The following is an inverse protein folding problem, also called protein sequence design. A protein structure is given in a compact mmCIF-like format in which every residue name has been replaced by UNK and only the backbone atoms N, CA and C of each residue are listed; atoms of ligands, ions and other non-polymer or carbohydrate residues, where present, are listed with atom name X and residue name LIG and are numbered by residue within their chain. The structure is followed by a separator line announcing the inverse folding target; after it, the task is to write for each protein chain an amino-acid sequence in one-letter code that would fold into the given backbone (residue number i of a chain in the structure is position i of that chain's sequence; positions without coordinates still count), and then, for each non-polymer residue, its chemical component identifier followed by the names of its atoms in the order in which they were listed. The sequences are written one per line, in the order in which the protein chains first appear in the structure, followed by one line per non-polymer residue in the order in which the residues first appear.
data_IF_842993301589
#
_entry.id   IF_842993301589
#
_cell.length_a   1.000
_cell.length_b   1.000
_cell.length_c   1.000
_cell.angle_alpha   90.00
_cell.angle_beta   90.00
_cell.angle_gamma   90.00
#
_symmetry.space_group_name_H-M   'P 1'
#
loop_
_entity.id
_entity.type
_entity.pdbx_description
1 polymer ?
#
# COMPACT_ATOMS: atom_id res chain seq x y z
N UNK A 1 -14.05 15.75 18.54
CA UNK A 1 -13.35 14.43 18.38
C UNK A 1 -13.58 13.76 19.16
N UNK A 2 -14.49 12.50 18.73
CA UNK A 2 -14.88 11.15 19.58
C UNK A 2 -13.71 10.14 20.16
N UNK A 3 -14.17 9.98 21.39
CA UNK A 3 -12.74 8.92 22.02
C UNK A 3 -12.55 7.67 21.49
N UNK A 4 -12.82 7.38 20.70
CA UNK A 4 -13.05 6.03 19.71
C UNK A 4 -11.80 5.28 19.10
N UNK A 5 -10.43 6.23 19.05
CA UNK A 5 -8.91 5.50 18.71
C UNK A 5 -8.27 5.42 19.48
N UNK A 6 -8.18 5.19 21.03
CA UNK A 6 -7.44 4.59 21.94
C UNK A 6 -7.02 3.10 21.62
N UNK A 7 -6.19 2.88 20.91
CA UNK A 7 -5.59 1.77 20.30
C UNK A 7 -5.07 0.43 21.89
N UNK A 8 -5.56 -0.05 22.31
CA UNK A 8 -5.36 -1.09 23.56
C UNK A 8 -3.97 -1.45 23.72
N UNK A 9 -2.79 -1.12 24.17
CA UNK A 9 -1.89 -1.61 24.47
C UNK A 9 -1.25 -3.24 24.50
N UNK A 10 -2.64 -4.09 25.07
CA UNK A 10 -2.92 -5.30 24.93
C UNK A 10 -3.36 -5.90 23.46
N UNK A 11 -3.51 -4.86 22.62
CA UNK A 11 -4.00 -5.07 21.05
C UNK A 11 -2.39 -5.16 20.33
N UNK A 12 -1.82 -3.76 20.53
CA UNK A 12 -0.77 -3.87 20.27
C UNK A 12 0.68 -4.75 20.20
N UNK A 13 0.64 -5.24 21.98
CA UNK A 13 1.40 -5.99 22.42
C UNK A 13 1.52 -7.09 21.48
N UNK A 14 0.09 -7.62 21.26
CA UNK A 14 0.19 -9.01 20.34
C UNK A 14 -0.04 -8.88 19.00
N UNK A 15 0.04 -7.42 18.52
CA UNK A 15 0.28 -7.33 17.00
C UNK A 15 2.02 -6.78 16.73
N UNK A 16 3.06 -6.59 17.62
CA UNK A 16 4.15 -6.63 17.95
C UNK A 16 4.97 -7.01 17.10
N UNK A 17 4.68 -8.59 16.40
CA UNK A 17 5.52 -8.64 14.75
C UNK A 17 5.10 -7.97 14.03
N UNK A 18 3.99 -7.89 13.47
CA UNK A 18 2.92 -7.27 12.58
C UNK A 18 3.54 -5.66 12.58
N UNK A 19 3.57 -5.50 13.54
CA UNK A 19 3.23 -3.48 13.54
C UNK A 19 5.17 -3.47 13.14
N UNK A 20 6.26 -4.58 13.85
CA UNK A 20 7.38 -4.62 12.98
C UNK A 20 7.92 -4.89 11.76
N UNK A 21 6.81 -5.67 10.92
CA UNK A 21 6.47 -6.02 9.88
C UNK A 21 6.00 -5.11 8.79
N UNK A 22 4.92 -3.80 9.13
CA UNK A 22 4.22 -3.17 8.78
C UNK A 22 4.39 -1.22 8.90
N UNK A 23 4.86 -1.56 10.37
CA UNK A 23 4.63 0.14 10.90
C UNK A 23 3.07 0.19 11.57
N UNK A 24 3.36 1.13 12.44
CA UNK A 24 2.32 1.50 13.36
C UNK A 24 0.77 2.54 12.84
N UNK A 25 1.57 3.17 11.27
CA UNK A 25 0.59 3.58 10.15
C UNK A 25 -0.03 2.72 9.46
N UNK A 26 0.50 1.44 8.86
CA UNK A 26 -0.12 0.68 8.12
C UNK A 26 -1.37 -0.56 9.35
N UNK A 27 -0.58 -0.40 10.47
CA UNK A 27 -1.61 -1.32 11.53
C UNK A 27 -2.72 -0.45 11.90
N UNK A 28 -2.56 0.78 11.73
CA UNK A 28 -4.13 1.80 12.35
C UNK A 28 -4.78 1.88 10.67
N UNK A 29 -3.91 1.98 9.62
CA UNK A 29 -4.95 1.70 8.51
C UNK A 29 -5.75 0.58 8.73
N UNK A 30 -5.02 -1.11 8.61
CA UNK A 30 -5.62 -2.38 9.24
C UNK A 30 -7.01 -2.37 10.55
N UNK A 31 -6.36 -1.92 11.09
CA UNK A 31 -7.82 -1.96 12.15
C UNK A 31 -8.77 -1.00 11.60
N UNK A 32 -8.82 0.06 10.48
CA UNK A 32 -9.93 0.98 9.95
C UNK A 32 -10.54 0.07 9.01
N UNK A 33 -9.93 -1.12 8.09
CA UNK A 33 -10.64 -1.53 6.85
C UNK A 33 -11.44 -2.08 7.10
N UNK A 34 -12.87 -2.38 6.36
CA UNK A 34 -13.73 -3.24 6.43
C UNK A 34 -14.15 -3.51 4.76
N UNK A 35 -13.58 -5.10 4.26
CA UNK A 35 -13.72 -4.93 3.44
C UNK A 35 -14.81 -6.30 3.19
N UNK A 36 -15.55 -6.15 2.02
CA UNK A 36 -16.42 -7.07 1.53
C UNK A 36 -15.90 -7.96 0.13
N UNK A 37 -16.35 -9.50 0.56
CA UNK A 37 -16.21 -10.41 -0.73
C UNK A 37 -17.38 -10.87 -0.99
N UNK A 38 -17.49 -10.64 -1.88
CA UNK A 38 -18.44 -11.17 -3.34
C UNK A 38 -18.17 -12.56 -3.52
N UNK A 39 -18.77 -13.39 -2.99
CA UNK A 39 -18.51 -15.21 -3.94
C UNK A 39 -17.52 -15.88 -2.81
N UNK A 40 -17.85 -16.50 -2.16
CA UNK A 40 -17.28 -17.27 -1.47
C UNK A 40 -16.50 -19.28 -1.64
N UNK A 41 -16.31 -18.88 -3.18
CA UNK A 41 -15.32 -19.95 -3.81
C UNK A 41 -13.94 -20.41 -3.02
N UNK A 42 -13.25 -21.32 -3.58
CA UNK A 42 -11.80 -21.29 -3.35
C UNK A 42 -11.03 -19.96 -3.55
N UNK A 43 -10.84 -19.43 -4.24
CA UNK A 43 -10.72 -17.93 -4.09
C UNK A 43 -11.18 -16.89 -2.97
N UNK A 44 -12.39 -17.01 -2.87
CA UNK A 44 -12.97 -15.85 -1.86
C UNK A 44 -12.34 -16.71 -0.37
N UNK A 45 -12.50 -17.68 -0.23
CA UNK A 45 -12.13 -18.28 1.35
C UNK A 45 -10.58 -17.85 1.30
N UNK A 46 -9.45 -18.05 0.53
CA UNK A 46 -8.44 -17.64 0.60
C UNK A 46 -7.96 -16.42 0.80
N UNK A 47 -8.96 -15.40 0.43
CA UNK A 47 -8.94 -14.06 0.06
C UNK A 47 -9.06 -13.85 1.82
N UNK A 48 -9.95 -14.09 2.24
CA UNK A 48 -10.88 -13.71 3.88
C UNK A 48 -10.18 -14.30 4.82
N UNK A 49 -9.21 -15.54 4.53
CA UNK A 49 -8.45 -16.33 5.17
C UNK A 49 -6.76 -15.74 5.97
N UNK A 50 -6.61 -14.82 4.46
CA UNK A 50 -5.06 -14.16 4.31
C UNK A 50 -5.67 -12.84 5.20
N UNK A 51 -6.64 -11.90 4.33
CA UNK A 51 -7.24 -10.84 5.35
C UNK A 51 -7.54 -10.97 7.07
N UNK A 52 -7.82 -11.95 7.09
CA UNK A 52 -7.89 -12.27 8.56
C UNK A 52 -6.60 -12.58 9.43
N UNK A 53 -5.78 -13.00 9.06
CA UNK A 53 -4.70 -13.60 9.55
C UNK A 53 -3.84 -11.98 9.34
N UNK A 54 -3.76 -11.36 8.34
CA UNK A 54 -3.24 -10.29 8.55
C UNK A 54 -3.77 -8.96 9.48
N UNK A 55 -5.19 -9.44 10.29
CA UNK A 55 -5.38 -8.27 11.15
C UNK A 55 -5.93 -7.21 10.62
N UNK A 56 -7.12 -7.46 9.16
CA UNK A 56 -8.33 -6.48 8.82
C UNK A 56 -9.16 -6.64 10.20
N UNK A 57 -9.31 -5.57 10.24
CA UNK A 57 -10.53 -5.00 11.23
C UNK A 57 -11.72 -5.88 10.33
N UNK A 58 -12.67 -5.67 9.61
CA UNK A 58 -13.84 -6.27 9.27
C UNK A 58 -13.78 -6.98 8.30
N UNK A 59 -13.99 -8.28 7.98
CA UNK A 59 -14.48 -8.95 6.93
C UNK A 59 -15.91 -9.13 6.88
N UNK A 60 -16.93 -8.76 5.95
CA UNK A 60 -17.69 -8.97 5.56
C UNK A 60 -17.94 -10.27 4.29
N UNK A 61 -18.85 -11.20 4.51
CA UNK A 61 -18.98 -12.41 2.73
C UNK A 61 -20.22 -12.36 2.49
N UNK A 62 -20.56 -12.15 1.18
CA UNK A 62 -21.95 -12.37 0.34
C UNK A 62 -21.38 -13.22 -0.58
N UNK A 63 -22.06 -14.82 0.25
CA UNK A 63 -22.43 -15.58 -1.01
C UNK A 63 -23.31 -16.60 -0.44
N UNK A 64 -25.21 -15.77 -1.17
CA UNK A 64 -25.72 -17.20 -1.21
C UNK A 64 -26.17 -18.49 -1.48
N UNK A 65 -25.21 -19.08 -2.12
CA UNK A 65 -24.78 -20.28 -2.90
C UNK A 65 -24.71 -21.07 -2.11
N UNK A 66 -26.14 -22.07 -2.20
CA UNK A 66 -25.67 -23.71 -1.25
C UNK A 66 -24.66 -24.16 -0.95
N UNK A 67 -24.19 -24.92 -0.19
CA UNK A 67 -22.91 -25.70 0.04
C UNK A 67 -23.18 -27.12 -0.26
N UNK A 68 -21.95 -27.23 -1.36
CA UNK A 68 -22.45 -28.91 -2.29
C UNK A 68 -21.13 -29.62 -2.25
N UNK A 69 -21.04 -30.82 -2.49
CA UNK A 69 -19.95 -31.61 -2.20
C UNK A 69 -18.84 -31.02 -3.69
N UNK A 70 -19.34 -30.78 -4.12
CA UNK A 70 -18.22 -30.25 -5.55
C UNK A 70 -17.62 -28.18 -5.03
N UNK A 71 -18.10 -28.17 -4.52
CA UNK A 71 -17.90 -26.51 -3.48
C UNK A 71 -17.08 -26.62 -2.30
N UNK A 72 -16.62 -28.29 -1.68
CA UNK A 72 -16.26 -29.35 -0.71
C UNK A 72 -14.59 -28.73 -0.92
N UNK A 73 -14.61 -29.15 -1.88
CA UNK A 73 -13.27 -29.53 -3.05
C UNK A 73 -12.06 -28.04 -3.22
N UNK A 74 -13.10 -27.03 -2.99
CA UNK A 74 -12.18 -25.81 -2.95
C UNK A 74 -12.32 -24.65 -2.36
N UNK A 75 -13.27 -24.92 -1.19
CA UNK A 75 -13.69 -24.46 -0.04
C UNK A 75 -13.23 -25.11 0.83
N UNK A 76 -12.34 -24.99 1.83
CA UNK A 76 -12.12 -25.91 2.96
C UNK A 76 -13.05 -25.64 4.07
N UNK A 77 -13.47 -24.36 4.35
CA UNK A 77 -14.56 -24.35 5.66
C UNK A 77 -16.24 -25.46 5.32
N UNK A 78 -16.27 -25.72 4.25
CA UNK A 78 -17.62 -26.86 4.04
C UNK A 78 -17.15 -27.54 4.23
N UNK A 79 -18.19 -28.31 5.50
CA UNK A 79 -17.97 -29.95 5.84
C UNK A 79 -19.67 -30.55 4.99
N UNK A 80 -19.68 -31.54 5.09
CA UNK A 80 -20.73 -32.32 4.70
C UNK A 80 -22.04 -31.87 5.31
N UNK A 81 -21.84 -31.95 7.18
CA UNK A 81 -22.83 -31.58 7.58
C UNK A 81 -23.67 -30.21 7.35
N UNK A 82 -22.60 -28.69 6.73
CA UNK A 82 -22.96 -27.75 6.53
C UNK A 82 -24.13 -28.14 4.44
N UNK A 83 -23.45 -29.18 4.39
CA UNK A 83 -24.22 -29.18 2.93
C UNK A 83 -25.29 -30.48 3.44
N UNK A 84 -25.55 -30.98 4.42
CA UNK A 84 -26.74 -31.39 4.65
C UNK A 84 -28.11 -30.88 5.33
N UNK A 85 -27.16 -29.55 6.05
CA UNK A 85 -27.92 -28.43 6.83
C UNK A 85 -28.36 -27.42 5.87
N UNK A 86 -28.44 -27.45 4.65
CA UNK A 86 -28.25 -26.36 3.33
C UNK A 86 -27.92 -25.48 3.86
N UNK A 87 -26.74 -25.12 4.23
CA UNK A 87 -26.26 -23.85 4.58
C UNK A 87 -25.62 -23.08 3.36
N UNK A 88 -25.21 -21.61 3.75
CA UNK A 88 -24.73 -20.90 2.68
C UNK A 88 -23.33 -20.82 2.38
N UNK A 89 -22.39 -20.92 1.49
CA UNK A 89 -21.35 -20.61 1.01
C UNK A 89 -20.86 -19.64 2.01
N UNK A 90 -21.41 -18.71 2.51
CA UNK A 90 -21.27 -17.23 2.88
C UNK A 90 -21.23 -17.64 4.65
N UNK A 91 -22.46 -18.50 5.15
CA UNK A 91 -22.61 -18.48 6.35
C UNK A 91 -21.47 -19.58 6.92
N UNK A 92 -21.14 -20.74 6.15
CA UNK A 92 -20.23 -21.41 6.36
C UNK A 92 -18.79 -20.80 6.64
N UNK A 93 -17.76 -20.07 5.39
CA UNK A 93 -17.01 -19.33 5.39
C UNK A 93 -16.88 -18.36 6.67
N UNK A 94 -17.90 -17.61 6.70
CA UNK A 94 -17.90 -16.57 7.88
C UNK A 94 -17.63 -17.39 9.34
N UNK A 95 -18.63 -18.22 9.72
CA UNK A 95 -18.20 -18.94 10.84
C UNK A 95 -16.60 -19.30 10.95
N UNK A 96 -15.92 -20.11 10.20
CA UNK A 96 -14.65 -20.44 9.42
C UNK A 96 -13.79 -19.20 9.65
N UNK A 97 -13.64 -17.93 9.41
CA UNK A 97 -12.79 -17.39 9.33
C UNK A 97 -12.81 -16.63 10.92
N UNK A 98 -14.24 -16.55 11.27
CA UNK A 98 -13.79 -15.56 12.83
C UNK A 98 -13.16 -16.55 13.46
N UNK A 99 -12.85 -18.11 13.27
CA UNK A 99 -12.37 -18.76 14.82
C UNK A 99 -10.96 -18.30 14.03
N UNK A 100 -10.30 -18.41 13.16
CA UNK A 100 -9.00 -18.29 12.73
C UNK A 100 -8.17 -17.11 13.36
N UNK A 101 -9.11 -15.66 13.56
CA UNK A 101 -8.45 -14.69 14.43
C UNK A 101 -9.45 -13.81 15.23
N UNK A 102 -9.64 -14.22 16.45
CA UNK A 102 -10.54 -13.46 17.37
C UNK A 102 -10.73 -11.57 17.64
N UNK A 103 -9.70 -10.61 16.79
CA UNK A 103 -9.58 -9.66 16.55
C UNK A 103 -10.42 -9.38 15.42
N UNK A 104 -10.48 -10.08 14.32
CA UNK A 104 -11.10 -9.93 13.05
C UNK A 104 -12.86 -9.86 13.53
N UNK A 105 -13.68 -8.69 12.87
CA UNK A 105 -14.90 -8.84 13.32
C UNK A 105 -15.10 -9.75 11.81
N UNK A 106 -16.00 -11.04 12.02
CA UNK A 106 -16.45 -11.48 10.30
C UNK A 106 -18.01 -11.50 10.48
N UNK A 107 -18.70 -11.23 9.22
CA UNK A 107 -20.20 -10.92 9.00
C UNK A 107 -21.10 -11.68 7.80
N UNK A 108 -21.12 -12.58 7.31
CA UNK A 108 -22.34 -12.98 6.58
C UNK A 108 -23.49 -11.83 6.34
N UNK A 109 -23.34 -11.58 5.42
CA UNK A 109 -24.23 -10.30 4.26
C UNK A 109 -25.07 -11.29 3.53
N UNK A 110 -26.31 -10.95 4.06
CA UNK A 110 -27.60 -11.54 3.33
C UNK A 110 -27.84 -11.09 2.06
N UNK A 111 -28.00 -9.63 1.54
CA UNK A 111 -28.15 -9.10 0.53
C UNK A 111 -27.34 -8.32 0.10
N UNK A 112 -26.77 -8.17 -1.13
CA UNK A 112 -25.72 -7.36 -2.07
C UNK A 112 -26.56 -5.89 -2.05
N UNK A 113 -26.91 -5.42 -1.13
CA UNK A 113 -27.40 -3.82 -1.16
C UNK A 113 -26.17 -2.43 -1.40
N UNK A 114 -26.56 -1.19 -1.69
CA UNK A 114 -25.92 -0.30 -2.20
C UNK A 114 -25.13 0.27 -0.62
N UNK A 115 -26.27 0.24 0.41
CA UNK A 115 -25.91 0.34 1.90
C UNK A 115 -25.14 -0.81 2.51
N UNK A 116 -24.95 -1.94 2.25
CA UNK A 116 -23.93 -3.16 2.25
C UNK A 116 -22.76 -2.91 1.65
N UNK A 117 -22.88 -2.00 0.72
CA UNK A 117 -21.56 -1.95 -0.12
C UNK A 117 -20.82 -0.69 0.29
N UNK A 118 -21.33 0.23 0.71
CA UNK A 118 -21.15 1.63 1.24
C UNK A 118 -20.50 1.68 2.61
N UNK A 119 -20.64 0.40 3.51
CA UNK A 119 -20.12 0.50 4.92
C UNK A 119 -18.66 -0.08 4.42
N UNK A 120 -18.50 -0.28 3.42
CA UNK A 120 -16.77 -0.58 3.36
C UNK A 120 -15.90 -0.13 2.72
N UNK A 121 -14.57 -0.30 2.91
CA UNK A 121 -13.44 0.41 2.15
C UNK A 121 -13.22 -0.18 0.73
N UNK A 122 -13.28 -1.06 0.74
CA UNK A 122 -13.18 -2.12 -0.31
C UNK A 122 -13.95 -3.51 -0.49
N UNK A 123 -14.45 -2.94 -1.70
CA UNK A 123 -14.78 -5.22 -2.31
C UNK A 123 -14.40 -5.45 -3.71
N UNK A 124 -14.64 -7.14 -3.26
CA UNK A 124 -13.89 -7.82 -4.00
C UNK A 124 -14.68 -8.90 -4.36
N UNK A 125 -14.90 -8.81 -5.67
CA UNK A 125 -15.77 -9.30 -6.61
C UNK A 125 -14.92 -10.75 -6.93
N UNK A 126 -15.41 -12.55 -6.65
CA UNK A 126 -14.43 -13.72 -6.95
C UNK A 126 -15.29 -14.01 -8.24
N UNK A 127 -14.95 -15.10 -8.81
CA UNK A 127 -15.68 -15.88 -9.71
C UNK A 127 -16.35 -16.73 -9.11
N UNK A 128 -16.96 -17.02 -8.00
CA UNK A 128 -18.05 -17.67 -7.07
C UNK A 128 -19.25 -16.30 -6.60
N UNK A 129 -19.25 -15.44 -7.36
CA UNK A 129 -19.73 -14.68 -7.34
C UNK A 129 -21.39 -14.74 -8.00
N UNK A 130 -22.31 -14.19 -7.01
CA UNK A 130 -23.77 -15.27 -8.34
C UNK A 130 -23.98 -14.22 -9.07
N UNK A 131 -23.54 -13.24 -9.42
CA UNK A 131 -23.25 -12.51 -10.81
C UNK A 131 -22.43 -11.56 -11.08
N UNK A 132 -21.57 -12.64 -12.07
CA UNK A 132 -20.64 -11.88 -13.04
C UNK A 132 -20.72 -10.98 -14.25
N UNK A 133 -22.30 -11.04 -15.07
CA UNK A 133 -22.57 -10.27 -16.00
C UNK A 133 -21.71 -8.84 -15.81
N UNK A 134 -21.00 -7.98 -16.88
CA UNK A 134 -20.46 -6.88 -17.12
C UNK A 134 -21.08 -5.77 -16.64
N UNK A 135 -22.64 -5.95 -16.75
CA UNK A 135 -23.34 -4.71 -16.19
C UNK A 135 -23.47 -4.60 -14.91
N UNK A 136 -23.67 -6.34 -13.91
CA UNK A 136 -23.08 -5.68 -12.37
C UNK A 136 -21.78 -5.66 -12.32
N UNK A 137 -20.94 -6.23 -12.59
CA UNK A 137 -19.16 -5.67 -12.38
C UNK A 137 -19.18 -4.47 -12.57
N UNK A 138 -19.62 -3.86 -13.85
CA UNK A 138 -19.91 -2.26 -14.08
C UNK A 138 -19.98 -1.42 -13.01
N UNK A 139 -21.67 -1.37 -12.94
CA UNK A 139 -22.30 -1.01 -11.78
C UNK A 139 -21.86 -0.68 -10.37
N UNK A 140 -21.45 -2.19 -9.61
CA UNK A 140 -20.83 -1.68 -8.54
C UNK A 140 -19.12 -1.15 -8.68
N UNK A 141 -18.76 -1.12 -9.48
CA UNK A 141 -17.50 -0.49 -9.74
C UNK A 141 -17.36 1.02 -10.13
N UNK A 142 -18.44 1.50 -10.72
CA UNK A 142 -19.23 2.55 -10.90
C UNK A 142 -19.54 3.23 -9.35
N UNK A 143 -20.30 1.99 -8.99
CA UNK A 143 -21.28 2.96 -7.19
C UNK A 143 -19.64 2.81 -6.38
N UNK A 144 -18.82 2.35 -6.71
CA UNK A 144 -17.30 2.52 -5.42
C UNK A 144 -16.71 3.80 -5.92
N UNK A 145 -16.51 4.60 -7.00
CA UNK A 145 -16.26 5.28 -7.24
C UNK A 145 -16.84 6.71 -6.88
N UNK A 146 -18.03 6.44 -7.36
CA UNK A 146 -18.88 7.63 -6.60
C UNK A 146 -19.28 7.82 -4.87
N UNK A 147 -18.39 6.90 -4.44
CA UNK A 147 -18.53 7.51 -2.72
C UNK A 147 -17.53 7.84 -2.10
N UNK A 148 -17.41 8.95 -1.42
CA UNK A 148 -17.25 9.72 -0.24
C UNK A 148 -16.66 9.45 1.26
N UNK A 149 -15.64 8.80 1.83
CA UNK A 149 -14.19 8.37 0.48
C UNK A 149 -14.49 7.19 -0.27
N UNK A 150 -13.73 7.31 -1.09
CA UNK A 150 -14.07 6.50 -2.63
C UNK A 150 -13.77 4.72 -1.71
N UNK A 151 -14.65 4.18 -2.13
CA UNK A 151 -14.19 2.51 -2.01
C UNK A 151 -13.63 1.70 -3.39
N UNK A 152 -12.33 1.01 -3.21
CA UNK A 152 -11.45 0.36 -3.77
C UNK A 152 -12.04 -1.05 -4.30
N UNK A 153 -12.30 -1.06 -5.79
CA UNK A 153 -13.24 -2.33 -6.05
C UNK A 153 -12.15 -3.40 -6.51
N UNK A 154 -11.88 -4.71 -6.78
CA UNK A 154 -11.39 -5.79 -7.01
C UNK A 154 -12.22 -6.72 -7.64
N UNK A 155 -11.34 -7.32 -8.84
CA UNK A 155 -12.30 -8.13 -9.27
C UNK A 155 -11.12 -9.94 -9.47
N UNK A 156 -11.42 -10.63 -8.54
CA UNK A 156 -10.38 -11.63 -8.96
C UNK A 156 -10.84 -13.18 -9.78
N UNK A 157 -10.96 -13.21 -10.49
CA UNK A 157 -11.30 -14.62 -11.13
C UNK A 157 -10.15 -15.60 -11.50
N UNK A 158 -10.78 -16.73 -11.67
CA UNK A 158 -9.85 -18.15 -11.58
C UNK A 158 -11.21 -18.83 -11.92
N UNK A 159 -10.49 -19.68 -13.64
CA UNK A 159 -10.62 -20.60 -14.15
C UNK A 159 -9.76 -21.53 -14.54
N UNK A 160 -10.14 -23.03 -13.71
CA UNK A 160 -8.91 -24.17 -13.81
C UNK A 160 -7.67 -23.39 -13.80
N UNK A 161 -6.89 -23.51 -14.73
CA UNK A 161 -5.47 -23.05 -14.33
C UNK A 161 -4.73 -21.92 -14.81
N UNK A 162 -5.85 -21.07 -15.32
CA UNK A 162 -6.30 -19.42 -15.47
C UNK A 162 -6.89 -18.62 -14.75
N UNK A 163 -5.98 -17.55 -14.10
CA UNK A 163 -6.59 -16.36 -13.19
C UNK A 163 -6.43 -15.16 -13.94
N UNK A 164 -7.22 -14.17 -13.39
CA UNK A 164 -7.22 -13.03 -13.50
C UNK A 164 -7.43 -11.92 -12.49
N UNK A 165 -6.47 -10.65 -12.12
CA UNK A 165 -6.96 -9.76 -11.27
C UNK A 165 -6.91 -8.41 -11.62
N UNK A 166 -7.86 -7.68 -11.52
CA UNK A 166 -8.36 -6.56 -11.85
C UNK A 166 -8.77 -5.51 -10.16
N UNK A 167 -7.72 -4.03 -10.47
CA UNK A 167 -7.72 -3.39 -9.08
C UNK A 167 -8.45 -1.73 -10.11
N UNK A 168 -9.37 -1.64 -9.22
CA UNK A 168 -9.38 0.02 -9.29
C UNK A 168 -9.91 0.73 -7.61
N UNK A 169 -8.78 1.56 -7.72
CA UNK A 169 -8.20 2.08 -6.54
C UNK A 169 -9.07 3.77 -6.58
N UNK A 170 -9.36 3.94 -8.03
CA UNK A 170 -9.97 5.83 -7.71
C UNK A 170 -9.05 6.41 -8.83
N UNK A 171 -9.32 7.26 -9.14
CA UNK A 171 -8.92 8.46 -10.08
C UNK A 171 -7.55 9.43 -9.22
N UNK A 172 -7.74 9.62 -7.83
CA UNK A 172 -6.73 9.63 -6.52
C UNK A 172 -6.56 8.84 -6.08
N UNK A 173 -5.35 7.84 -6.56
CA UNK A 173 -4.64 6.89 -5.39
C UNK A 173 -3.06 6.96 -5.03
N UNK A 174 -3.09 7.89 -3.51
CA UNK A 174 -1.52 7.82 -2.94
C UNK A 174 -0.64 6.91 -2.74
N UNK A 175 0.45 6.34 -3.25
CA UNK A 175 1.18 5.04 -3.09
C UNK A 175 2.00 6.25 -2.27
N UNK A 176 2.67 6.04 -0.66
CA UNK A 176 3.37 6.79 -0.04
C UNK A 176 4.87 5.78 0.04
N UNK A 177 4.77 4.71 -0.31
CA UNK A 177 5.70 3.57 -0.71
C UNK A 177 5.49 2.20 -1.75
N UNK A 178 6.44 2.75 -2.62
CA UNK A 178 6.63 1.98 -4.01
C UNK A 178 6.88 0.61 -3.89
N UNK A 179 8.25 0.38 -2.68
CA UNK A 179 8.98 -0.45 -2.74
C UNK A 179 9.17 -1.19 -1.46
N UNK A 180 8.98 -0.89 0.03
CA UNK A 180 8.67 -1.32 0.93
C UNK A 180 10.20 -1.46 1.68
N UNK A 181 11.52 -0.98 1.07
CA UNK A 181 12.07 -0.71 1.51
C UNK A 181 12.66 0.06 2.83
N UNK A 182 12.65 -0.24 3.93
CA UNK A 182 13.16 1.16 4.30
C UNK A 182 14.04 2.15 4.09
N UNK A 183 13.61 3.47 4.53
CA UNK A 183 14.18 4.56 4.57
C UNK A 183 15.84 4.51 4.51
N UNK A 184 16.78 5.04 3.38
CA UNK A 184 18.16 5.13 4.19
C UNK A 184 18.85 6.04 5.02
N UNK A 185 19.45 5.68 6.49
CA UNK A 185 19.79 6.77 7.21
C UNK A 185 21.33 7.01 6.61
N UNK A 186 22.03 7.93 6.17
CA UNK A 186 23.45 8.18 6.24
C UNK A 186 24.14 9.19 6.76
N UNK A 187 25.46 9.54 7.24
CA UNK A 187 25.89 10.05 8.40
C UNK A 187 27.06 11.16 7.21
N UNK A 188 26.78 12.12 7.38
CA UNK A 188 27.93 13.45 6.42
C UNK A 188 28.51 13.71 6.86
N UNK A 189 29.58 13.41 6.19
CA UNK A 189 31.26 13.04 6.36
C UNK A 189 31.87 14.77 5.96
N UNK A 190 31.09 14.83 4.50
CA UNK A 190 31.65 16.28 3.84
C UNK A 190 30.71 17.07 3.06
N UNK A 191 30.58 18.10 2.87
CA UNK A 191 29.73 18.65 1.74
C UNK A 191 30.93 20.07 1.42
N UNK A 192 31.55 19.60 -0.17
CA UNK A 192 31.93 20.90 -1.01
C UNK A 192 31.05 21.20 -1.97
N UNK A 193 31.35 22.12 -2.36
CA UNK A 193 30.98 22.91 -3.65
C UNK A 193 32.30 22.86 -4.84
N UNK A 194 31.35 22.12 -5.77
CA UNK A 194 32.04 21.92 -7.56
C UNK A 194 31.22 22.31 -8.62
N UNK A 195 31.71 22.40 -9.55
CA UNK A 195 31.26 22.97 -11.01
C UNK A 195 31.10 21.56 -11.60
N UNK A 196 30.12 21.13 -12.38
CA UNK A 196 30.28 19.97 -13.58
C UNK A 196 30.98 20.89 -14.99
N UNK A 197 30.70 19.62 -15.83
CA UNK A 197 31.24 19.87 -16.84
C UNK A 197 30.34 20.85 -18.31
N UNK A 198 29.37 20.82 -17.89
CA UNK A 198 28.21 22.37 -18.31
C UNK A 198 28.58 23.35 -17.34
N UNK A 199 29.18 23.51 -16.78
CA UNK A 199 29.45 24.93 -15.67
C UNK A 199 28.56 25.17 -14.60
N UNK A 200 27.76 24.14 -14.42
CA UNK A 200 26.47 23.99 -13.27
C UNK A 200 27.46 23.83 -11.59
N UNK A 201 27.14 24.59 -10.91
CA UNK A 201 27.33 24.90 -9.88
C UNK A 201 26.75 23.50 -8.35
N UNK A 202 27.51 22.58 -7.68
CA UNK A 202 26.34 21.37 -7.15
C UNK A 202 27.92 21.48 -5.72
N UNK A 203 26.54 20.69 -4.47
CA UNK A 203 26.87 20.27 -3.77
C UNK A 203 27.64 18.97 -3.53
N UNK A 204 28.42 18.51 -3.68
CA UNK A 204 28.97 16.85 -3.25
C UNK A 204 28.94 16.48 -1.82
N UNK A 205 27.95 16.02 -1.25
CA UNK A 205 28.34 15.78 -0.23
C UNK A 205 28.67 13.73 -0.02
N UNK A 206 29.62 13.83 1.05
CA UNK A 206 30.18 12.44 1.13
C UNK A 206 29.37 12.36 2.08
N UNK A 207 29.26 10.57 2.12
CA UNK A 207 28.66 10.00 3.51
C UNK A 207 28.86 8.42 3.60
N UNK A 208 28.93 8.51 5.13
CA UNK A 208 28.47 6.51 5.45
C UNK A 208 27.71 6.41 6.14
N UNK A 209 27.31 4.85 5.69
CA UNK A 209 26.36 3.99 6.63
C UNK A 209 26.58 4.12 8.08
N UNK A 210 25.43 4.74 9.11
CA UNK A 210 25.94 4.60 10.70
C UNK A 210 26.31 3.19 11.08
N UNK A 211 26.39 2.84 12.28
CA UNK A 211 26.31 1.25 12.85
C UNK A 211 24.89 0.81 13.37
N UNK A 212 24.46 -0.11 12.78
CA UNK A 212 22.91 -0.39 13.15
C UNK A 212 21.91 0.22 12.21
N UNK A 213 22.78 0.67 11.05
CA UNK A 213 21.48 1.32 9.99
C UNK A 213 21.13 0.56 8.50
N UNK A 214 20.49 0.28 7.89
CA UNK A 214 20.48 -0.29 7.15
C UNK A 214 21.44 -0.32 6.04
N UNK A 215 22.21 -1.59 5.12
CA UNK A 215 23.16 -1.04 4.32
C UNK A 215 22.23 -0.85 3.15
N UNK A 216 22.87 0.00 2.40
CA UNK A 216 22.56 0.43 0.87
C UNK A 216 23.09 1.58 0.55
N UNK A 217 22.73 1.83 -1.07
CA UNK A 217 23.40 3.27 -1.28
C UNK A 217 21.82 3.57 -1.90
N UNK A 218 22.23 4.67 -1.71
CA UNK A 218 21.02 6.17 -2.40
C UNK A 218 20.70 6.11 -3.96
N UNK A 219 19.90 5.77 -4.31
CA UNK A 219 19.10 5.73 -6.06
C UNK A 219 19.16 7.02 -6.23
N UNK A 220 19.82 7.10 -7.61
CA UNK A 220 19.85 8.15 -8.81
C UNK A 220 18.18 9.04 -8.37
N UNK A 221 18.25 10.62 -8.82
CA UNK A 221 17.39 11.75 -8.14
C UNK A 221 16.34 10.88 -7.10
N UNK A 222 16.85 10.77 -6.04
CA UNK A 222 15.99 10.48 -4.79
C UNK A 222 16.16 12.00 -3.87
N UNK A 223 15.17 11.70 -3.61
CA UNK A 223 15.08 12.93 -2.47
C UNK A 223 15.29 12.90 -0.87
N UNK A 224 16.53 13.84 -0.08
CA UNK A 224 17.42 13.55 1.03
C UNK A 224 16.73 14.64 1.69
N UNK A 225 16.58 14.21 3.32
CA UNK A 225 16.14 15.81 4.36
C UNK A 225 17.42 15.62 4.87
N UNK A 226 18.00 16.31 6.03
CA UNK A 226 18.88 16.25 6.04
C UNK A 226 18.62 16.88 8.34
N UNK A 227 19.28 16.35 9.09
CA UNK A 227 18.85 16.66 10.03
C UNK A 227 20.42 17.00 11.03
N UNK A 228 20.69 17.36 11.87
CA UNK A 228 21.70 17.44 13.03
C UNK A 228 22.86 17.74 12.36
N UNK A 229 22.91 18.48 10.83
CA UNK A 229 23.91 19.29 10.65
C UNK A 229 24.81 20.52 11.04
N UNK A 230 25.70 20.51 11.27
CA UNK A 230 26.26 21.77 11.76
C UNK A 230 26.48 22.83 10.37
N UNK A 231 26.82 24.02 10.71
CA UNK A 231 26.99 25.02 9.61
C UNK A 231 25.61 24.55 8.17
N UNK A 232 25.96 25.31 7.22
CA UNK A 232 24.57 25.37 6.12
C UNK A 232 23.30 25.98 6.43
N UNK A 233 23.89 27.05 7.19
CA UNK A 233 22.77 27.90 7.16
C UNK A 233 22.43 29.72 6.07
N UNK A 234 21.98 29.95 6.33
CA UNK A 234 21.52 31.16 5.75
C UNK A 234 21.46 32.14 6.88
N UNK A 235 21.77 33.41 6.49
CA UNK A 235 21.89 34.92 6.97
C UNK A 235 20.76 35.16 7.84
N UNK A 236 19.32 34.34 7.25
CA UNK A 236 18.32 34.79 8.34
C UNK A 236 18.36 33.43 8.92
N UNK A 237 19.08 32.32 9.41
CA UNK A 237 18.64 31.59 10.15
C UNK A 237 17.93 30.19 9.80
N UNK A 238 17.41 30.21 8.53
CA UNK A 238 17.08 29.20 7.73
C UNK A 238 18.45 28.11 7.81
N UNK A 239 18.52 26.72 8.03
CA UNK A 239 19.05 25.82 8.15
C UNK A 239 18.84 24.82 7.14
N UNK A 240 19.81 24.04 6.31
CA UNK A 240 19.52 23.06 5.30
C UNK A 240 18.45 21.89 6.56
N UNK A 241 18.46 21.69 7.57
CA UNK A 241 18.01 21.03 8.81
C UNK A 241 15.85 21.10 9.15
N UNK A 242 15.88 19.86 8.50
CA UNK A 242 14.59 19.36 8.13
C UNK A 242 14.09 19.81 6.50
N UNK A 243 14.82 20.52 5.93
CA UNK A 243 14.60 20.96 4.44
C UNK A 243 14.84 19.58 3.48
N UNK A 244 13.87 19.14 2.44
CA UNK A 244 14.17 18.29 1.70
C UNK A 244 14.60 19.20 -0.05
N UNK A 245 15.39 18.04 -0.24
CA UNK A 245 16.56 18.45 -1.67
C UNK A 245 16.45 17.24 -2.58
N UNK A 246 16.44 17.27 -4.20
CA UNK A 246 16.49 16.17 -5.05
C UNK A 246 18.57 15.86 -4.70
N UNK A 247 18.59 14.86 -4.52
CA UNK A 247 19.78 14.59 -4.99
C UNK A 247 20.01 13.63 -5.98
N UNK A 248 20.94 13.94 -6.49
CA UNK A 248 21.71 13.04 -7.71
C UNK A 248 23.00 12.16 -7.39
N UNK A 249 22.79 10.94 -7.80
CA UNK A 249 23.98 9.79 -7.67
C UNK A 249 24.28 9.44 -9.01
N UNK A 250 25.52 10.28 -8.87
CA UNK A 250 26.66 10.11 -10.27
C UNK A 250 27.84 9.26 -10.05
N UNK A 251 27.35 8.18 -11.25
CA UNK A 251 28.23 6.93 -11.41
C UNK A 251 30.14 7.79 -11.50
N UNK A 252 30.04 8.95 -12.09
CA UNK A 252 31.78 9.06 -11.99
C UNK A 252 32.19 9.82 -10.74
N UNK A 253 31.08 9.65 -9.52
CA UNK A 253 32.02 10.31 -8.57
C UNK A 253 32.30 9.12 -7.41
N UNK A 254 33.00 9.86 -6.63
CA UNK A 254 33.37 8.32 -5.81
C UNK A 254 31.96 8.00 -4.84
N UNK A 255 32.26 6.39 -4.44
CA UNK A 255 31.11 5.53 -3.62
C UNK A 255 30.68 6.58 -2.57
N UNK A 256 29.43 6.27 -2.41
CA UNK A 256 28.84 7.43 -1.39
C UNK A 256 28.86 8.71 -0.84
N UNK A 257 28.43 9.33 -1.84
CA UNK A 257 28.58 10.74 -2.44
C UNK A 257 26.99 10.65 -3.16
N UNK A 258 26.12 11.71 -3.16
CA UNK A 258 25.11 12.23 -3.85
C UNK A 258 25.01 13.77 -3.72
N UNK A 259 25.05 14.24 -4.95
CA UNK A 259 25.03 16.02 -5.22
C UNK A 259 23.34 16.70 -5.30
N UNK A 260 23.77 18.01 -4.64
CA UNK A 260 22.65 18.64 -4.69
C UNK A 260 23.09 19.82 -5.34
N UNK A 261 21.84 20.30 -6.37
CA UNK A 261 22.13 21.43 -7.67
C UNK A 261 20.72 22.67 -6.74
N UNK A 262 21.11 23.76 -7.42
CA UNK A 262 22.37 24.61 -7.28
C UNK A 262 22.99 24.15 -5.89
N UNK A 263 24.11 24.30 -6.17
CA UNK A 263 25.16 24.31 -4.97
C UNK A 263 24.79 24.86 -3.40
N UNK A 264 24.58 24.60 -2.41
CA UNK A 264 24.03 25.06 -1.30
C UNK A 264 24.65 26.73 -1.55
N UNK A 265 26.08 27.20 -1.23
CA UNK A 265 27.20 28.34 -1.41
C UNK A 265 26.00 29.19 -2.51
N UNK A 266 25.76 29.25 -4.03
CA UNK A 266 24.92 29.56 -4.65
C UNK A 266 23.49 30.12 -3.77
N UNK A 267 23.13 29.19 -3.27
CA UNK A 267 21.94 29.22 -1.96
C UNK A 267 21.94 30.07 -1.55
N UNK A 268 23.30 30.51 -0.88
CA UNK A 268 23.39 31.80 0.28
C UNK A 268 23.64 30.62 1.63
N UNK A 269 24.26 29.30 2.09
CA UNK A 269 24.51 29.09 2.57
C UNK A 269 24.93 29.34 3.01
N UNK A 270 25.98 29.29 4.55
CA UNK A 270 26.99 28.77 5.16
C UNK A 270 28.19 27.59 4.55
N UNK A 271 29.37 27.37 4.41
CA UNK A 271 29.69 26.44 4.68
C UNK A 271 29.43 25.09 5.87
N UNK A 272 29.21 23.78 5.50
CA UNK A 272 29.70 22.83 6.27
C UNK A 272 30.63 22.86 7.44
N UNK A 273 30.04 22.77 8.69
CA UNK A 273 31.27 22.23 9.15
C UNK A 273 31.57 20.98 10.12
N UNK A 274 30.33 20.08 10.58
CA UNK A 274 30.35 18.77 10.98
C UNK A 274 28.86 18.05 11.35
N UNK A 275 28.52 16.99 11.66
CA UNK A 275 27.78 15.80 12.22
C UNK A 275 26.95 16.07 11.15
N UNK A 276 25.16 15.61 11.24
CA UNK A 276 24.51 15.27 10.71
C UNK A 276 24.18 14.08 9.87
N UNK A 277 22.89 13.95 9.67
CA UNK A 277 22.78 12.93 9.04
C UNK A 277 21.70 12.96 7.59
N UNK A 278 22.03 12.32 6.20
CA UNK A 278 21.13 12.52 5.07
C UNK A 278 19.44 11.05 5.54
N UNK A 279 18.63 11.72 5.03
CA UNK A 279 17.44 10.66 5.33
C UNK A 279 16.89 10.67 3.73
N UNK A 280 16.61 9.01 3.34
CA UNK A 280 16.31 9.18 2.30
C UNK A 280 14.27 9.53 2.52
N UNK A 281 13.83 10.33 1.44
CA UNK A 281 12.69 10.17 1.60
C UNK A 281 11.77 9.70 0.62
N UNK A 282 10.85 8.38 1.52
CA UNK A 282 9.59 8.02 0.28
C UNK A 282 9.42 9.55 -0.89
N UNK A 283 8.97 8.72 -1.86
CA UNK A 283 8.53 10.03 -2.89
C UNK A 283 6.64 9.14 -2.76
N UNK A 284 6.46 10.41 -2.50
CA UNK A 284 4.01 9.84 -3.08
C UNK A 284 3.91 10.01 -4.27
N UNK A 285 3.18 9.20 -4.53
CA UNK A 285 3.32 9.24 -6.15
C UNK A 285 1.53 8.40 -6.25
N UNK A 286 1.32 9.90 -6.77
CA UNK A 286 -0.24 9.78 -7.58
C UNK A 286 -0.69 8.68 -8.70
N UNK A 287 -1.63 7.78 -8.35
CA UNK A 287 -1.78 6.67 -9.84
C UNK A 287 -3.49 6.91 -10.02
N UNK A 288 -3.59 7.12 -11.12
CA UNK A 288 -4.90 7.16 -11.44
C UNK A 288 -5.37 5.93 -12.43
N UNK A 289 -6.35 5.46 -11.78
CA UNK A 289 -6.89 3.62 -12.12
C UNK A 289 -8.11 4.28 -13.16
N UNK A 290 -8.23 3.30 -14.33
CA UNK A 290 -9.36 3.23 -15.03
C UNK A 290 -10.65 2.38 -14.81
N UNK A 291 -11.73 3.19 -15.02
CA UNK A 291 -13.03 2.17 -14.31
C UNK A 291 -12.89 0.79 -15.34
N UNK A 292 -13.66 -0.04 -14.69
CA UNK A 292 -14.20 -0.77 -14.98
C UNK A 292 -14.26 -1.15 -16.81
N UNK A 293 -15.79 -0.75 -16.66
CA UNK A 293 -15.80 -0.58 -18.17
C UNK A 293 -14.60 0.37 -19.54
N UNK A 294 -13.98 0.78 -18.99
CA UNK A 294 -12.59 1.33 -19.86
C UNK A 294 -12.01 0.13 -20.12
N UNK A 295 -11.45 -0.77 -19.07
CA UNK A 295 -10.85 -1.37 -19.05
C UNK A 295 -11.20 -2.75 -19.80
N UNK A 296 -12.55 -3.00 -20.21
CA UNK A 296 -13.00 -4.09 -20.15
C UNK A 296 -13.03 -3.77 -22.12
N UNK A 297 -13.17 -2.48 -22.54
CA UNK A 297 -13.02 -1.76 -23.82
C UNK A 297 -11.80 -2.05 -24.94
N UNK A 298 -10.63 -1.87 -23.87
CA UNK A 298 -9.42 -2.21 -24.21
C UNK A 298 -8.82 -3.51 -25.25
N UNK A 299 -8.35 -3.76 -25.94
CA UNK A 299 -8.18 -4.72 -26.47
C UNK A 299 -6.66 -5.82 -26.02
N UNK A 300 -7.19 -6.65 -25.68
CA UNK A 300 -6.63 -8.29 -24.87
C UNK A 300 -4.84 -7.98 -25.32
N UNK A 301 -4.11 -7.79 -24.76
CA UNK A 301 -2.58 -7.83 -25.21
C UNK A 301 -2.14 -6.44 -25.40
N UNK A 302 -2.26 -5.85 -24.75
CA UNK A 302 -1.73 -4.37 -24.36
C UNK A 302 -1.68 -4.86 -22.84
N UNK A 303 -0.59 -5.05 -22.31
CA UNK A 303 -0.27 -4.55 -20.95
C UNK A 303 -0.39 -3.19 -20.74
N UNK A 304 -0.85 -2.88 -19.96
CA UNK A 304 -0.64 -0.83 -19.89
C UNK A 304 -0.57 -1.09 -18.42
N UNK A 305 1.43 -0.29 -19.01
CA UNK A 305 1.62 -0.25 -17.49
C UNK A 305 0.67 1.17 -16.81
N UNK A 306 0.43 0.79 -15.83
CA UNK A 306 -0.10 1.30 -14.53
C UNK A 306 0.90 2.30 -13.89
N UNK A 307 1.50 3.44 -14.46
CA UNK A 307 2.52 4.37 -14.18
C UNK A 307 3.10 4.29 -15.17
N UNK A 308 4.24 5.65 -15.37
CA UNK A 308 5.08 5.95 -16.35
C UNK A 308 5.91 5.16 -15.98
N UNK A 309 6.73 4.06 -16.89
CA UNK A 309 8.08 4.11 -17.14
C UNK A 309 8.57 5.61 -17.80
N UNK A 310 9.31 6.09 -17.05
CA UNK A 310 10.09 7.14 -17.26
C UNK A 310 11.37 6.75 -17.29
N UNK A 311 11.95 6.88 -19.10
CA UNK A 311 13.22 6.43 -19.20
C UNK A 311 14.62 6.94 -18.90
#
# INVERSE_FOLDING_TARGET
MSEENAIDQKYLDKQSRTIGTYGLETMTKLISFKILIVGCGGVGIEIAKNLSLAGVHTINLYDPTKCSIVAMGTNFAITEEAVKAGKTLGEVSASFIAELNPNTRVHEVKDLTEEAVAKNTAIIFTAAAPDLSSKTLIKWNDFCRQQKPQISFFLALQYGAVGSVFADLGDHFFVKDKDGRSALQKSVLEVTTLTDKDGDSYSRIRFETPEGQTAGALRDYTQIKFTDVEGLCKPDGTSVNNQVFDGVVCSADPRNTVRVYPSFESQGYTPYKTAGFIHEVKEVTELHFRPLSEALETKTGYFIPVTPIDG
#
